data_IF_504375001006
#
_entry.id   IF_504375001006
#
_cell.length_a   1.000
_cell.length_b   1.000
_cell.length_c   1.000
_cell.angle_alpha   90.00
_cell.angle_beta   90.00
_cell.angle_gamma   90.00
#
_symmetry.space_group_name_H-M   'P 1'
#
loop_
_entity.id
_entity.type
_entity.pdbx_description
1 polymer ?
#
# COMPACT_ATOMS: atom_id res chain seq x y z
N UNK A 1 -24.64 2.91 -20.22
CA UNK A 1 -23.68 2.29 -20.44
C UNK A 1 -22.43 2.48 -20.54
N UNK A 2 -21.84 4.02 -21.25
CA UNK A 2 -20.62 4.24 -21.06
C UNK A 2 -20.39 4.57 -19.50
N UNK A 3 -21.21 5.22 -18.69
CA UNK A 3 -20.75 5.97 -17.32
C UNK A 3 -20.68 4.83 -16.58
N UNK A 4 -21.84 3.61 -16.71
CA UNK A 4 -21.56 2.75 -15.96
C UNK A 4 -20.20 1.95 -16.04
N UNK A 5 -19.67 1.78 -17.07
CA UNK A 5 -18.37 0.78 -17.16
C UNK A 5 -17.29 1.98 -16.44
N UNK A 6 -17.41 3.44 -16.71
CA UNK A 6 -16.54 4.11 -16.10
C UNK A 6 -16.38 4.01 -14.74
N UNK A 7 -17.36 3.90 -14.37
CA UNK A 7 -17.71 3.51 -12.96
C UNK A 7 -16.76 2.36 -12.39
N UNK A 8 -17.49 1.17 -13.13
CA UNK A 8 -16.75 0.11 -12.62
C UNK A 8 -15.20 0.13 -12.70
N UNK A 9 -14.63 0.71 -13.79
CA UNK A 9 -13.23 0.51 -14.04
C UNK A 9 -12.59 1.16 -13.01
N UNK A 10 -13.32 1.89 -12.35
CA UNK A 10 -12.69 3.15 -11.18
C UNK A 10 -12.70 2.25 -9.73
N UNK A 11 -13.85 1.51 -9.48
CA UNK A 11 -13.93 0.51 -8.59
C UNK A 11 -12.90 -0.17 -8.66
N UNK A 12 -13.18 -0.84 -9.97
CA UNK A 12 -11.47 -2.34 -9.72
C UNK A 12 -10.29 -1.49 -9.60
N UNK A 13 -9.98 -0.38 -10.13
CA UNK A 13 -9.02 0.45 -9.60
C UNK A 13 -8.61 0.66 -8.23
N UNK A 14 -9.55 1.21 -7.35
CA UNK A 14 -10.13 1.20 -5.86
C UNK A 14 -9.36 -0.17 -4.91
N UNK A 15 -9.57 -1.57 -5.80
CA UNK A 15 -9.40 -2.62 -5.14
C UNK A 15 -7.72 -3.34 -5.49
N UNK A 16 -7.33 -2.69 -6.67
CA UNK A 16 -5.86 -2.70 -6.87
C UNK A 16 -5.22 -2.43 -6.14
N UNK A 17 -5.47 -0.78 -6.11
CA UNK A 17 -5.03 0.17 -4.75
C UNK A 17 -5.16 -0.22 -3.47
N UNK A 18 -5.84 -1.35 -3.57
CA UNK A 18 -6.47 -1.36 -1.66
C UNK A 18 -5.40 -2.60 -1.58
N UNK A 19 -5.24 -3.47 -2.61
CA UNK A 19 -4.22 -5.01 -2.85
C UNK A 19 -2.63 -4.68 -2.10
N UNK A 20 -2.49 -2.93 -2.52
CA UNK A 20 -1.53 -2.97 -2.19
C UNK A 20 -0.94 -3.06 -1.01
N UNK A 21 -1.81 -3.32 -0.10
CA UNK A 21 -1.76 -2.56 1.53
C UNK A 21 -2.32 -4.13 2.27
N UNK A 22 -2.07 -5.14 1.24
CA UNK A 22 -2.14 -6.45 1.88
C UNK A 22 -1.38 -7.34 1.63
N UNK A 23 -0.21 -6.87 2.86
CA UNK A 23 1.30 -7.54 2.50
C UNK A 23 1.27 -8.13 0.79
N UNK A 24 1.68 -9.41 0.94
CA UNK A 24 2.49 -9.71 -0.13
C UNK A 24 1.70 -9.58 -2.00
N UNK A 25 0.57 -9.22 -1.25
CA UNK A 25 -0.52 -8.98 -2.33
C UNK A 25 -0.16 -7.76 -3.10
N UNK A 26 0.43 -7.13 -2.67
CA UNK A 26 0.97 -5.87 -3.73
C UNK A 26 1.86 -6.36 -5.23
N UNK A 27 2.30 -7.48 -5.37
CA UNK A 27 2.41 -8.14 -6.28
C UNK A 27 1.63 -8.08 -7.27
N UNK A 28 0.18 -8.72 -7.19
CA UNK A 28 -0.68 -8.68 -8.43
C UNK A 28 -1.29 -7.55 -8.90
N UNK A 29 -1.58 -6.06 -8.05
CA UNK A 29 -1.82 -5.22 -8.76
C UNK A 29 -0.30 -4.78 -9.85
N UNK A 30 1.13 -4.72 -9.03
CA UNK A 30 2.52 -5.12 -9.94
C UNK A 30 2.05 -5.64 -11.18
N UNK A 31 1.55 -6.97 -11.78
CA UNK A 31 1.32 -8.13 -12.49
C UNK A 31 0.20 -7.20 -13.41
N UNK A 32 -0.74 -6.65 -12.59
CA UNK A 32 -2.11 -6.63 -14.00
C UNK A 32 -1.80 -5.22 -14.13
N UNK A 33 -1.45 -3.86 -12.98
CA UNK A 33 -2.23 -2.77 -13.44
C UNK A 33 -1.28 -1.94 -13.12
N UNK A 34 0.23 -2.13 -13.32
CA UNK A 34 1.31 -1.30 -12.67
C UNK A 34 1.27 -0.19 -13.49
N UNK A 35 0.92 0.25 -15.30
CA UNK A 35 0.42 1.22 -16.10
C UNK A 35 -0.19 2.48 -15.55
N UNK A 36 -1.06 2.09 -14.73
CA UNK A 36 -2.47 2.91 -14.20
C UNK A 36 -1.70 4.04 -13.21
N UNK A 37 -1.84 5.15 -13.63
CA UNK A 37 -0.67 5.97 -12.29
C UNK A 37 -1.58 6.15 -11.08
N UNK A 38 -2.34 5.98 -11.01
CA UNK A 38 -3.37 5.48 -9.64
C UNK A 38 -3.15 4.81 -9.07
N UNK A 39 -3.21 3.46 -9.34
CA UNK A 39 -2.42 1.94 -8.80
C UNK A 39 -0.84 2.03 -8.43
N UNK A 40 -0.34 2.52 -9.52
CA UNK A 40 1.41 2.74 -9.44
C UNK A 40 1.49 2.91 -8.06
N UNK A 41 0.98 4.22 -8.16
CA UNK A 41 1.40 5.61 -6.59
C UNK A 41 1.08 4.47 -5.29
N UNK A 42 -0.10 3.96 -5.05
CA UNK A 42 -0.76 2.82 -4.24
C UNK A 42 0.51 1.34 -4.51
N UNK A 43 1.01 0.84 -5.54
CA UNK A 43 2.23 0.14 -5.88
C UNK A 43 3.28 0.36 -4.78
N UNK A 44 4.07 1.83 -4.90
CA UNK A 44 5.33 2.53 -4.67
C UNK A 44 5.26 2.41 -2.53
N UNK A 45 4.18 2.61 -2.12
CA UNK A 45 3.93 2.90 -1.45
C UNK A 45 3.53 2.03 -0.52
N UNK A 46 3.03 0.06 -0.59
CA UNK A 46 2.70 -0.90 -0.19
C UNK A 46 3.83 -1.50 -0.04
N UNK A 47 4.95 -1.33 -1.04
CA UNK A 47 5.98 -2.09 -0.88
C UNK A 47 6.75 -1.41 -0.03
N UNK A 48 6.78 -0.19 0.07
CA UNK A 48 7.70 0.04 1.38
C UNK A 48 6.48 -0.22 2.40
N UNK A 49 5.83 -0.12 2.83
CA UNK A 49 4.87 -0.68 4.17
C UNK A 49 5.16 -2.12 4.54
N UNK A 50 5.03 -2.78 3.04
CA UNK A 50 5.78 -4.09 3.44
C UNK A 50 7.27 -4.17 3.81
N UNK A 51 8.05 -4.07 3.09
CA UNK A 51 9.38 -3.90 3.72
C UNK A 51 9.37 -3.66 4.96
N UNK A 52 8.99 -2.36 5.44
CA UNK A 52 9.11 -1.98 7.21
C UNK A 52 8.38 -3.12 7.76
N UNK A 53 7.58 -3.60 7.55
CA UNK A 53 6.59 -4.38 8.10
C UNK A 53 7.43 -6.02 8.61
N UNK A 54 7.88 -6.32 7.60
CA UNK A 54 8.79 -7.43 7.10
C UNK A 54 10.59 -7.14 8.22
N UNK A 55 10.97 -5.85 8.25
CA UNK A 55 12.22 -5.11 9.05
C UNK A 55 11.39 -4.82 10.12
N UNK A 56 10.70 -5.10 10.83
CA UNK A 56 9.76 -4.84 12.18
C UNK A 56 9.66 -6.33 12.78
N UNK A 57 9.28 -7.08 11.94
CA UNK A 57 8.98 -8.39 12.65
C UNK A 57 10.11 -9.51 12.51
N UNK A 58 11.82 -8.62 12.05
CA UNK A 58 12.81 -9.38 11.89
C UNK A 58 13.63 -8.39 13.29
N UNK A 59 12.86 -7.16 13.57
CA UNK A 59 13.42 -6.17 14.35
C UNK A 59 13.32 -7.13 16.01
N UNK A 60 12.36 -6.95 16.08
CA UNK A 60 11.40 -8.01 16.92
C UNK A 60 12.19 -9.06 17.60
N UNK A 61 12.92 -9.54 16.78
CA UNK A 61 13.42 -11.04 17.60
C UNK A 61 15.07 -10.71 18.56
N UNK A 62 15.30 -9.42 18.46
CA UNK A 62 16.65 -8.80 18.90
C UNK A 62 16.23 -7.86 19.69
N UNK A 63 14.91 -7.23 19.48
CA UNK A 63 14.65 -5.54 20.36
C UNK A 63 13.42 -5.74 20.31
N UNK A 64 12.75 -7.10 21.23
CA UNK A 64 11.14 -7.49 21.37
C UNK A 64 10.40 -6.21 21.55
N UNK A 65 10.55 -5.17 22.62
CA UNK A 65 9.63 -4.29 22.41
C UNK A 65 9.56 -3.09 20.90
N UNK A 66 10.25 -2.70 20.82
CA UNK A 66 10.94 -2.06 19.56
C UNK A 66 10.36 -2.11 18.23
N UNK A 67 11.00 -3.24 18.07
CA UNK A 67 9.96 -4.31 16.54
C UNK A 67 8.67 -4.95 17.14
N UNK A 68 7.61 -5.12 18.34
CA UNK A 68 6.86 -5.07 18.25
C UNK A 68 6.13 -4.03 18.04
N UNK A 69 6.23 -2.44 18.87
CA UNK A 69 5.74 -1.43 18.56
C UNK A 69 5.74 -0.83 17.11
N UNK A 70 6.72 -0.99 16.62
CA UNK A 70 6.98 -0.52 15.58
C UNK A 70 5.58 -1.37 14.52
N UNK A 71 5.82 -2.53 14.33
CA UNK A 71 4.94 -3.89 13.79
C UNK A 71 3.62 -3.16 14.08
N UNK A 72 2.85 -2.73 15.13
CA UNK A 72 1.64 -2.15 15.65
C UNK A 72 1.38 -0.78 14.73
N UNK A 73 2.87 0.32 14.55
CA UNK A 73 1.99 1.60 14.82
C UNK A 73 1.96 1.25 12.74
N UNK A 74 2.72 0.39 12.36
CA UNK A 74 2.77 0.83 10.65
C UNK A 74 1.77 -0.48 10.47
N UNK A 75 1.40 -0.86 10.85
CA UNK A 75 -0.17 -1.89 10.60
C UNK A 75 -0.81 -1.11 10.98
N UNK A 76 -1.24 -0.10 11.79
CA UNK A 76 -2.48 0.76 11.95
C UNK A 76 -2.81 1.84 10.98
N UNK A 77 -1.39 2.21 10.50
CA UNK A 77 -1.25 2.91 9.13
C UNK A 77 -1.23 2.50 7.36
N UNK A 78 -0.93 1.00 7.83
CA UNK A 78 -1.53 0.17 6.46
C UNK A 78 -2.33 0.33 6.52
N UNK A 79 -3.33 -0.40 7.63
CA UNK A 79 -5.02 -0.18 7.43
C UNK A 79 -5.30 1.03 7.09
N UNK A 80 -5.11 2.07 7.82
CA UNK A 80 -5.47 3.54 7.24
C UNK A 80 -5.20 4.06 5.72
N UNK A 81 -4.35 3.55 5.20
CA UNK A 81 -3.95 3.79 3.74
C UNK A 81 -4.46 2.55 2.70
N UNK A 82 -4.97 1.63 3.37
CA UNK A 82 -5.96 0.48 2.72
C UNK A 82 -7.51 1.03 2.57
N UNK A 83 -7.86 1.82 3.40
CA UNK A 83 -9.00 2.61 3.94
C UNK A 83 -9.49 3.68 2.79
N UNK A 84 -7.67 3.93 2.73
CA UNK A 84 -8.08 5.69 1.76
C UNK A 84 -7.86 5.11 0.71
N UNK A 85 -7.29 3.84 -0.17
CA UNK A 85 -7.27 3.35 -1.72
C UNK A 85 -8.50 2.84 -1.71
N UNK A 86 -9.11 2.01 -1.08
CA UNK A 86 -10.42 1.63 -1.36
C UNK A 86 -11.81 3.31 -1.48
N UNK A 87 -11.53 4.22 -0.72
CA UNK A 87 -12.01 5.74 -1.06
C UNK A 87 -11.58 6.53 -2.24
N UNK A 88 -10.75 5.57 -3.53
CA UNK A 88 -10.06 6.31 -4.27
C UNK A 88 -8.89 7.62 -4.06
N UNK A 89 -8.59 7.28 -2.71
CA UNK A 89 -7.22 8.38 -2.51
C UNK A 89 -6.49 8.20 -2.04
N UNK A 90 -5.33 9.16 -3.35
CA UNK A 90 -3.76 8.80 -3.27
C UNK A 90 -3.12 9.76 -1.78
N UNK A 91 -3.71 9.00 -0.79
CA UNK A 91 -3.11 9.24 0.88
C UNK A 91 -1.48 9.07 0.96
N UNK A 92 -0.83 10.42 0.63
CA UNK A 92 0.56 10.41 1.35
C UNK A 92 0.74 9.93 2.51
N UNK A 93 1.37 8.66 3.02
CA UNK A 93 1.67 8.17 4.66
C UNK A 93 2.81 8.82 4.85
N UNK A 94 2.80 9.77 5.37
CA UNK A 94 3.57 10.28 6.34
C UNK A 94 4.80 9.53 6.87
N UNK A 95 6.08 10.37 6.73
CA UNK A 95 7.23 10.17 6.52
C UNK A 95 7.81 8.65 5.26
N UNK A 96 6.77 7.39 5.57
CA UNK A 96 6.69 6.28 4.22
C UNK A 96 6.57 6.70 2.96
N UNK A 97 5.50 8.06 2.80
CA UNK A 97 5.08 8.02 1.58
C UNK A 97 6.42 8.85 0.72
N UNK A 98 6.99 9.18 1.48
CA UNK A 98 8.49 10.52 0.84
C UNK A 98 9.62 9.74 0.44
N UNK A 99 9.68 8.41 1.16
CA UNK A 99 10.49 7.16 0.66
C UNK A 99 10.03 6.34 -0.81
N UNK A 100 9.06 6.10 -0.68
CA UNK A 100 7.77 5.56 -1.68
C UNK A 100 8.05 6.61 -2.93
N UNK A 101 8.29 7.74 -3.03
CA UNK A 101 8.21 8.46 -4.41
C UNK A 101 9.58 8.86 -4.99
N UNK A 102 10.76 8.18 -4.21
CA UNK A 102 11.94 8.15 -4.35
C UNK A 102 11.87 6.44 -5.53
N UNK A 103 10.60 5.53 -5.44
CA UNK A 103 11.43 4.43 -6.37
C UNK A 103 10.79 4.69 -7.87
N UNK A 104 11.40 4.32 -8.76
CA UNK A 104 10.55 4.08 -9.89
C UNK A 104 10.58 2.75 -10.48
N UNK A 105 9.25 2.77 -10.87
CA UNK A 105 8.58 1.33 -10.74
C UNK A 105 7.16 1.90 -11.62
#
# INVERSE_FOLDING_TARGET
MAEEKQILDMEEKNVFAALCYVGVLVLVPILVRKDDPFVNWHIRQGLVVLGVLIVSLLASAWIEVVGNVLFLVVMIVDIIALVQALMGKSWKIPLLGTLASKFRI
#
